data_IF_731874202863
#
_entry.id   IF_731874202863
#
_cell.length_a   1.000
_cell.length_b   1.000
_cell.length_c   1.000
_cell.angle_alpha   90.00
_cell.angle_beta   90.00
_cell.angle_gamma   90.00
#
_symmetry.space_group_name_H-M   'P 1'
#
loop_
_entity.id
_entity.type
_entity.pdbx_description
1 polymer ?
#
# COMPACT_ATOMS: atom_id res chain seq x y z
N UNK A 1 12.52 3.13 -17.06
CA UNK A 1 12.45 4.14 -16.01
C UNK A 1 12.33 5.60 -16.68
N UNK A 2 10.94 6.18 -16.26
CA UNK A 2 10.39 7.72 -16.43
C UNK A 2 10.83 8.11 -15.29
N UNK A 3 10.99 10.10 -16.03
CA UNK A 3 12.02 10.97 -15.55
C UNK A 3 10.61 10.76 -14.03
N UNK A 4 10.75 11.62 -13.06
CA UNK A 4 10.07 12.30 -12.36
C UNK A 4 9.72 13.46 -12.16
N UNK A 5 7.91 13.68 -11.71
CA UNK A 5 7.86 14.78 -12.65
C UNK A 5 8.33 15.91 -11.03
N UNK A 6 8.14 17.46 -11.46
CA UNK A 6 8.70 18.35 -11.12
C UNK A 6 7.98 18.16 -9.68
N UNK A 7 6.48 18.25 -9.30
CA UNK A 7 6.00 18.41 -8.17
C UNK A 7 6.16 17.16 -7.14
N UNK A 8 6.57 16.11 -7.64
CA UNK A 8 6.93 14.97 -7.00
C UNK A 8 8.94 15.23 -6.64
N UNK A 9 8.99 15.28 -7.31
CA UNK A 9 10.90 15.71 -7.30
C UNK A 9 11.04 16.74 -6.01
N UNK A 10 9.92 17.58 -5.81
CA UNK A 10 10.01 18.76 -4.77
C UNK A 10 9.69 17.99 -3.11
N UNK A 11 8.92 17.18 -3.23
CA UNK A 11 8.85 16.53 -1.79
C UNK A 11 10.04 15.95 -1.29
N UNK A 12 10.81 15.42 -2.39
CA UNK A 12 12.03 14.44 -2.04
C UNK A 12 13.06 15.64 -1.74
N UNK A 13 13.79 16.79 -2.22
CA UNK A 13 14.55 17.49 -2.08
C UNK A 13 14.34 18.58 -0.54
N UNK A 14 13.30 18.37 -0.07
CA UNK A 14 12.99 19.11 1.09
C UNK A 14 12.34 18.10 2.69
N UNK A 15 12.95 16.76 1.86
CA UNK A 15 12.93 15.83 2.94
C UNK A 15 13.96 15.91 4.18
N UNK A 16 13.92 15.78 5.37
CA UNK A 16 15.11 15.60 6.49
C UNK A 16 14.42 14.46 7.06
N UNK A 17 15.00 13.71 8.43
CA UNK A 17 15.15 12.89 9.07
C UNK A 17 14.01 13.76 10.11
N UNK A 18 13.92 15.17 10.27
CA UNK A 18 13.53 16.29 11.09
C UNK A 18 11.62 16.32 10.26
N UNK A 19 11.92 16.11 9.02
CA UNK A 19 10.66 16.69 8.01
C UNK A 19 10.53 15.68 7.10
N UNK A 20 9.65 14.49 7.47
CA UNK A 20 9.34 13.34 6.83
C UNK A 20 8.39 13.55 5.65
N UNK A 21 8.56 13.40 4.26
CA UNK A 21 7.80 13.91 2.89
C UNK A 21 6.45 12.79 2.56
N UNK A 22 6.32 12.02 4.00
CA UNK A 22 5.49 10.90 3.32
C UNK A 22 4.05 11.15 4.02
N UNK A 23 2.98 11.13 3.43
CA UNK A 23 1.52 11.27 3.79
C UNK A 23 0.89 9.72 4.44
N UNK A 24 0.26 9.78 5.41
CA UNK A 24 -0.30 8.77 5.70
C UNK A 24 -1.81 8.91 6.10
N UNK A 25 -3.12 8.06 6.33
CA UNK A 25 -4.26 7.85 6.96
C UNK A 25 -4.95 6.46 7.51
N UNK A 26 -5.45 6.87 8.83
CA UNK A 26 -5.73 6.12 9.72
C UNK A 26 -7.36 5.76 9.35
N UNK A 27 -7.78 4.62 8.43
CA UNK A 27 -8.77 3.92 8.70
C UNK A 27 -9.55 2.89 9.75
N UNK A 28 -10.57 3.36 10.18
CA UNK A 28 -10.95 2.73 11.67
C UNK A 28 -12.24 1.54 10.70
N UNK A 29 -12.27 0.27 10.87
CA UNK A 29 -13.20 -0.34 10.43
C UNK A 29 -14.33 -1.17 11.53
N UNK A 30 -14.87 -1.42 11.13
CA UNK A 30 -16.16 -2.59 11.67
C UNK A 30 -15.68 -4.19 11.19
N UNK A 31 -15.62 -5.29 11.95
CA UNK A 31 -15.55 -6.63 11.70
C UNK A 31 -17.66 -7.11 11.20
N UNK A 32 -16.49 -7.45 9.74
CA UNK A 32 -18.02 -8.44 8.81
C UNK A 32 -18.97 -9.03 10.25
N UNK A 33 -20.21 -9.30 10.31
CA UNK A 33 -20.61 -10.19 10.74
C UNK A 33 -20.32 -11.58 10.91
N UNK A 34 -20.27 -11.89 11.63
CA UNK A 34 -20.19 -13.55 11.87
C UNK A 34 -18.40 -13.80 11.50
N UNK A 35 -17.59 -12.97 11.28
CA UNK A 35 -16.12 -12.69 11.63
C UNK A 35 -15.67 -13.01 12.84
N UNK A 36 -14.60 -14.69 12.63
CA UNK A 36 -14.32 -15.02 13.77
C UNK A 36 -13.07 -14.55 14.21
N UNK A 37 -12.54 -14.77 15.30
CA UNK A 37 -11.24 -14.19 16.21
C UNK A 37 -10.13 -14.26 15.40
N UNK A 38 -9.85 -15.06 14.12
CA UNK A 38 -8.44 -14.86 13.26
C UNK A 38 -8.89 -14.49 12.14
N UNK A 39 -9.86 -13.53 11.59
CA UNK A 39 -10.56 -12.88 10.60
C UNK A 39 -9.25 -11.92 10.22
N UNK A 40 -8.89 -11.01 10.98
CA UNK A 40 -7.80 -9.89 10.51
C UNK A 40 -6.40 -10.95 9.94
N UNK A 41 -6.23 -11.69 10.69
CA UNK A 41 -4.89 -12.39 10.85
C UNK A 41 -4.86 -13.27 9.30
N UNK A 42 -6.33 -13.80 9.06
CA UNK A 42 -6.42 -14.24 7.13
C UNK A 42 -6.32 -13.00 6.84
N UNK A 43 -7.24 -12.02 6.97
CA UNK A 43 -6.96 -10.90 6.16
C UNK A 43 -5.86 -10.37 5.49
N UNK A 44 -4.61 -9.99 6.34
CA UNK A 44 -3.46 -9.83 6.56
C UNK A 44 -2.32 -10.99 5.68
N UNK A 45 -2.53 -12.54 5.66
CA UNK A 45 -2.34 -13.19 4.88
C UNK A 45 -2.60 -13.26 3.64
N UNK A 46 -4.14 -13.00 3.66
CA UNK A 46 -4.22 -12.88 2.14
C UNK A 46 -3.58 -11.64 1.03
N UNK A 47 -3.64 -10.63 2.37
CA UNK A 47 -2.90 -9.46 1.50
C UNK A 47 -1.69 -9.40 1.09
N UNK A 48 -0.96 -10.31 2.05
CA UNK A 48 0.78 -10.82 1.57
C UNK A 48 1.03 -11.71 0.50
N UNK A 49 -0.34 -12.35 -0.18
CA UNK A 49 -0.18 -13.54 -1.22
C UNK A 49 0.37 -12.77 -2.50
N UNK A 50 1.21 -13.47 -3.39
CA UNK A 50 1.67 -12.54 -4.72
C UNK A 50 0.76 -12.47 -5.42
N UNK A 51 0.44 -11.38 -5.76
CA UNK A 51 -0.48 -11.55 -7.31
C UNK A 51 0.02 -11.82 -8.33
N UNK A 52 -0.94 -13.16 -8.45
CA UNK A 52 -1.00 -13.87 -10.13
C UNK A 52 -0.98 -12.58 -11.37
N UNK A 53 0.35 -11.78 -11.82
CA UNK A 53 -0.12 -11.56 -13.64
C UNK A 53 -0.43 -12.44 -14.28
N UNK A 54 -2.10 -11.97 -14.85
CA UNK A 54 -2.05 -12.86 -16.03
C UNK A 54 -1.52 -12.44 -17.30
N UNK A 55 -0.62 -12.06 -17.51
CA UNK A 55 0.33 -11.09 -18.37
C UNK A 55 0.57 -12.27 -18.84
N UNK A 56 0.73 -13.14 -18.93
CA UNK A 56 1.67 -14.05 -19.87
C UNK A 56 1.03 -15.09 -21.05
N UNK A 57 -0.42 -14.74 -21.20
CA UNK A 57 -1.44 -15.33 -22.31
C UNK A 57 -1.49 -14.84 -23.61
N UNK A 58 -0.67 -13.86 -23.91
CA UNK A 58 -0.72 -13.50 -25.15
C UNK A 58 0.72 -12.55 -25.65
N UNK A 59 1.22 -13.56 -25.90
CA UNK A 59 2.75 -13.35 -26.48
C UNK A 59 3.11 -14.29 -27.30
#
# INVERSE_FOLDING_TARGET
MSLIAPQDAAFLLGETPAQPTHVAGLAIYELPPNAGRDYVGGLYRELLRPWVTHEAENR
#
